data_IF_659744965167
#
_entry.id   IF_659744965167
#
_cell.length_a   1.000
_cell.length_b   1.000
_cell.length_c   1.000
_cell.angle_alpha   90.00
_cell.angle_beta   90.00
_cell.angle_gamma   90.00
#
_symmetry.space_group_name_H-M   'P 1'
#
loop_
_entity.id
_entity.type
_entity.pdbx_description
1 polymer ?
#
# COMPACT_ATOMS: atom_id res chain seq x y z
N UNK A 1 -14.38 15.70 5.77
CA UNK A 1 -13.73 15.77 4.16
C UNK A 1 -12.24 15.36 4.86
N UNK A 2 -12.15 14.48 3.43
CA UNK A 2 -10.82 13.77 3.53
C UNK A 2 -9.75 14.27 2.54
N UNK A 3 -8.65 14.08 3.84
CA UNK A 3 -7.49 14.29 2.28
C UNK A 3 -6.57 13.33 2.05
N UNK A 4 -5.57 13.41 1.02
CA UNK A 4 -4.77 12.38 0.66
C UNK A 4 -3.45 13.29 0.69
N UNK A 5 -2.00 13.22 1.38
CA UNK A 5 -0.79 13.38 1.24
C UNK A 5 -0.02 12.76 1.52
N UNK A 6 1.68 13.05 1.27
CA UNK A 6 2.38 11.99 1.98
C UNK A 6 2.55 12.07 3.21
N UNK A 7 3.66 10.45 3.89
CA UNK A 7 3.40 10.85 4.87
C UNK A 7 4.51 11.42 5.50
N UNK A 8 4.74 11.81 7.14
CA UNK A 8 5.63 12.13 7.68
C UNK A 8 6.05 10.83 8.55
N UNK A 9 7.36 12.02 9.47
CA UNK A 9 7.73 10.82 10.77
C UNK A 9 6.70 10.77 11.66
N UNK A 10 5.70 12.14 11.61
CA UNK A 10 4.89 12.12 12.73
C UNK A 10 3.17 10.73 12.85
N UNK A 11 3.25 10.57 11.76
CA UNK A 11 2.30 9.70 11.04
C UNK A 11 2.44 7.79 11.18
N UNK A 12 3.53 8.02 11.55
CA UNK A 12 4.42 6.28 11.41
C UNK A 12 3.43 5.81 12.63
N UNK A 13 3.26 6.49 13.62
CA UNK A 13 2.75 5.87 14.97
C UNK A 13 0.92 5.56 14.77
N UNK A 14 0.32 6.27 13.98
CA UNK A 14 -1.10 6.23 13.51
C UNK A 14 -1.24 5.56 12.12
N UNK A 15 -0.08 5.13 11.26
CA UNK A 15 -0.23 4.07 10.29
C UNK A 15 -0.03 2.61 11.23
N UNK A 16 1.05 2.47 11.88
CA UNK A 16 1.01 1.39 12.69
C UNK A 16 -0.42 1.21 13.88
N UNK A 17 -1.16 1.80 14.22
CA UNK A 17 -2.45 1.71 14.80
C UNK A 17 -3.35 1.31 13.52
N UNK A 18 -3.19 2.05 12.43
CA UNK A 18 -4.43 1.34 11.68
C UNK A 18 -3.90 -0.31 11.05
N UNK A 19 -2.78 -0.29 10.60
CA UNK A 19 -2.08 -1.67 10.42
C UNK A 19 -3.04 -2.63 11.60
N UNK A 20 -2.57 -2.41 13.17
CA UNK A 20 -2.73 -3.34 13.85
C UNK A 20 -4.74 -3.70 14.08
N UNK A 21 -5.28 -2.78 13.71
CA UNK A 21 -6.51 -2.84 13.78
C UNK A 21 -7.44 -3.26 12.60
N UNK A 22 -6.69 -3.52 11.75
CA UNK A 22 -7.01 -3.75 10.12
C UNK A 22 -6.80 -5.29 9.47
N UNK A 23 -5.24 -5.49 9.54
CA UNK A 23 -4.47 -6.35 8.94
C UNK A 23 -3.89 -7.71 10.26
N UNK A 24 -4.14 -8.80 9.60
CA UNK A 24 -3.14 -9.66 10.71
C UNK A 24 -1.77 -9.46 10.61
N UNK A 25 -1.24 -8.78 9.36
CA UNK A 25 0.16 -8.57 9.18
C UNK A 25 0.39 -7.33 10.16
N UNK A 26 0.75 -7.43 11.23
CA UNK A 26 1.77 -6.60 11.90
C UNK A 26 3.22 -6.32 11.64
N UNK A 27 3.49 -5.30 11.98
CA UNK A 27 5.12 -4.55 11.65
C UNK A 27 5.36 -3.86 12.56
N UNK A 28 6.82 -3.85 13.05
CA UNK A 28 7.26 -3.09 14.25
C UNK A 28 7.52 -1.66 13.68
N UNK A 29 7.79 -0.72 14.54
CA UNK A 29 7.87 0.92 14.16
C UNK A 29 9.07 0.77 13.33
N UNK A 30 10.04 0.05 13.45
CA UNK A 30 11.43 0.08 12.83
C UNK A 30 11.55 -0.57 11.24
N UNK A 31 10.05 -0.67 10.95
CA UNK A 31 10.03 -1.26 9.41
C UNK A 31 9.15 -0.09 8.76
N UNK A 32 8.62 0.56 9.36
CA UNK A 32 7.90 1.97 8.95
C UNK A 32 8.89 2.91 8.84
N UNK A 33 9.70 3.08 9.95
CA UNK A 33 11.13 4.09 9.59
C UNK A 33 11.76 3.88 8.76
N UNK A 34 12.10 2.52 8.47
CA UNK A 34 12.63 1.74 7.43
C UNK A 34 12.01 2.87 6.02
N UNK A 35 10.83 2.84 5.34
CA UNK A 35 9.84 2.83 4.84
C UNK A 35 10.16 4.39 4.53
N UNK A 36 10.22 5.20 5.50
CA UNK A 36 10.14 6.59 5.80
C UNK A 36 11.52 7.11 5.48
N UNK A 37 12.25 7.18 5.84
CA UNK A 37 13.56 7.44 5.52
C UNK A 37 13.92 7.01 4.21
N UNK A 38 13.85 5.69 3.81
CA UNK A 38 14.67 5.54 2.06
C UNK A 38 13.38 6.10 1.13
N UNK A 39 12.07 5.67 1.61
CA UNK A 39 11.34 6.37 0.05
C UNK A 39 10.35 7.36 0.53
N UNK A 40 11.01 8.47 1.41
CA UNK A 40 9.59 9.09 1.74
C UNK A 40 8.51 9.68 0.63
N UNK A 41 8.40 9.75 -0.31
CA UNK A 41 7.53 9.90 -1.23
C UNK A 41 6.48 8.71 -1.50
N UNK A 42 6.85 7.52 -1.00
CA UNK A 42 6.42 6.36 -0.96
C UNK A 42 5.07 5.84 -0.19
N UNK A 43 5.45 6.83 0.50
CA UNK A 43 3.82 6.60 1.69
C UNK A 43 3.13 7.10 2.01
N UNK A 44 2.22 7.21 2.12
CA UNK A 44 0.84 7.89 1.84
C UNK A 44 -0.14 7.77 2.95
N UNK A 45 -0.78 8.82 3.74
CA UNK A 45 -1.71 9.05 4.77
C UNK A 45 -3.38 9.46 3.72
N UNK A 46 -4.44 9.14 4.60
CA UNK A 46 -5.48 9.63 4.11
C UNK A 46 -6.15 10.68 6.01
N UNK A 47 -5.98 11.64 5.57
CA UNK A 47 -6.83 11.92 7.11
C UNK A 47 -8.29 12.94 6.79
N UNK A 48 -8.64 12.73 8.06
CA UNK A 48 -9.97 13.50 8.39
C UNK A 48 -9.94 15.14 8.55
N UNK A 49 -11.12 16.12 8.34
CA UNK A 49 -11.02 17.35 8.95
C UNK A 49 -10.81 17.47 10.00
N UNK A 50 -10.48 16.61 10.98
CA UNK A 50 -9.73 16.96 12.15
C UNK A 50 -8.16 16.36 12.32
N UNK A 51 -8.20 16.17 11.46
CA UNK A 51 -6.21 15.32 11.39
C UNK A 51 -6.26 13.85 11.87
N UNK A 52 -7.56 13.81 12.11
CA UNK A 52 -7.54 11.73 11.96
C UNK A 52 -6.72 11.01 11.07
N UNK A 53 -5.57 10.55 11.23
CA UNK A 53 -5.58 9.38 10.04
C UNK A 53 -6.19 7.77 9.77
N UNK A 54 -6.83 8.20 8.53
CA UNK A 54 -7.94 7.16 8.72
C UNK A 54 -7.58 5.82 7.52
N UNK A 55 -6.89 5.92 6.97
CA UNK A 55 -5.79 4.75 5.75
C UNK A 55 -4.48 5.28 5.38
N UNK A 56 -3.82 4.52 4.88
CA UNK A 56 -2.88 4.49 4.45
C UNK A 56 -1.93 3.75 3.11
N UNK A 57 -1.00 3.98 2.83
CA UNK A 57 -0.16 3.56 1.65
C UNK A 57 1.08 3.38 2.40
N UNK A 58 2.01 2.09 2.26
CA UNK A 58 3.73 1.67 2.96
C UNK A 58 3.95 1.34 1.60
N UNK A 59 4.92 2.02 1.03
CA UNK A 59 5.40 1.87 -0.48
C UNK A 59 6.95 1.86 -0.65
N UNK A 60 7.74 1.05 -1.10
CA UNK A 60 8.89 0.73 -1.08
C UNK A 60 9.89 0.49 -2.51
N UNK A 61 10.94 0.66 -3.14
CA UNK A 61 11.75 0.02 -4.17
C UNK A 61 12.34 -1.17 -3.69
N UNK A 62 11.90 -2.25 -4.70
CA UNK A 62 12.95 -3.48 -4.48
C UNK A 62 14.51 -3.32 -4.37
N UNK A 63 14.92 -3.77 -3.63
CA UNK A 63 16.10 -3.91 -3.00
C UNK A 63 17.23 -4.59 -4.37
N UNK A 64 16.66 -5.01 -4.58
CA UNK A 64 17.41 -6.02 -5.87
C UNK A 64 16.82 -5.44 -7.66
N UNK A 65 16.20 -4.52 -7.31
CA UNK A 65 15.96 -3.64 -9.02
C UNK A 65 15.34 -2.78 -8.51
N UNK A 66 15.91 -1.57 -8.57
CA UNK A 66 15.16 0.07 -8.17
C UNK A 66 14.34 0.57 -9.39
N UNK A 67 13.86 -0.22 -10.32
CA UNK A 67 13.21 -0.20 -11.61
C UNK A 67 11.71 -0.66 -10.67
N UNK A 68 11.96 -1.48 -10.38
CA UNK A 68 10.09 -1.86 -9.64
C UNK A 68 9.87 -1.60 -8.07
N UNK A 69 8.66 -0.95 -8.02
CA UNK A 69 8.46 -0.68 -7.28
C UNK A 69 7.53 -1.97 -6.13
N UNK A 70 7.44 -1.88 -5.03
CA UNK A 70 6.48 -2.48 -3.78
C UNK A 70 5.88 -1.60 -2.85
N UNK A 71 4.28 -2.26 -3.13
CA UNK A 71 3.62 -1.61 -2.36
C UNK A 71 3.70 -2.58 -1.21
N UNK A 72 3.65 -2.43 -0.18
CA UNK A 72 3.81 -3.12 1.07
C UNK A 72 2.63 -3.73 1.96
N UNK A 73 2.37 -2.54 2.08
CA UNK A 73 0.68 -2.80 3.31
C UNK A 73 0.43 -1.29 2.29
N UNK A 74 -1.65 -1.72 2.42
CA UNK A 74 -2.85 -0.61 2.40
C UNK A 74 -3.42 -1.15 3.54
N UNK A 75 -3.94 0.05 3.79
CA UNK A 75 -5.34 -0.52 5.32
C UNK A 75 -5.78 1.24 4.98
N UNK A 76 -7.42 0.84 5.84
CA UNK A 76 -7.94 2.12 5.43
C UNK A 76 -9.28 1.69 6.63
N UNK A 77 -9.43 1.89 7.91
CA UNK A 77 -10.05 1.91 8.71
C UNK A 77 -11.47 1.52 8.66
N UNK A 78 -12.18 0.69 9.20
CA UNK A 78 -13.17 -0.04 8.60
C UNK A 78 -14.42 1.01 8.22
N UNK A 79 -14.38 2.07 9.10
CA UNK A 79 -15.57 3.39 9.44
C UNK A 79 -15.24 4.23 8.21
N UNK A 80 -14.32 3.96 7.34
CA UNK A 80 -14.10 5.03 6.13
C UNK A 80 -14.14 4.15 4.88
N UNK A 81 -14.87 2.94 5.03
CA UNK A 81 -14.44 2.11 3.63
C UNK A 81 -15.49 2.69 3.19
N UNK A 82 -15.52 1.97 1.64
CA UNK A 82 -16.29 2.35 0.60
C UNK A 82 -16.93 3.56 0.09
N UNK A 83 -15.59 4.33 0.58
CA UNK A 83 -15.26 5.88 -0.14
C UNK A 83 -14.10 5.84 -1.24
N UNK A 84 -13.80 4.66 -1.58
CA UNK A 84 -12.78 5.05 -2.68
C UNK A 84 -11.50 5.39 -2.41
N UNK A 85 -11.10 5.54 -0.89
CA UNK A 85 -10.10 5.66 -0.16
C UNK A 85 -8.87 4.84 -0.81
N UNK A 86 -8.62 3.77 -0.74
CA UNK A 86 -7.87 3.39 -1.13
C UNK A 86 -7.28 3.28 -2.41
N UNK A 87 -8.61 3.25 -3.06
CA UNK A 87 -8.31 3.86 -5.01
C UNK A 87 -7.13 4.98 -4.89
N UNK A 88 -7.61 5.79 -4.26
CA UNK A 88 -6.70 6.97 -3.91
C UNK A 88 -5.65 7.65 -3.79
N UNK A 89 -5.54 6.71 -2.57
CA UNK A 89 -4.25 6.61 -1.78
C UNK A 89 -3.37 5.86 -2.57
N UNK A 90 -3.47 4.69 -3.06
CA UNK A 90 -3.27 3.56 -4.30
C UNK A 90 -2.32 4.72 -5.41
N UNK A 91 -3.77 5.43 -6.11
CA UNK A 91 -3.28 5.87 -7.71
C UNK A 91 -2.49 7.32 -7.30
N UNK A 92 -2.48 7.92 -5.64
CA UNK A 92 -1.27 8.74 -5.51
C UNK A 92 0.61 8.31 -5.16
N UNK A 93 0.48 7.17 -4.28
CA UNK A 93 1.30 6.03 -4.52
C UNK A 93 1.99 6.17 -6.09
N UNK A 94 1.23 5.47 -7.19
CA UNK A 94 1.58 5.48 -8.51
C UNK A 94 1.91 6.49 -9.07
N UNK A 95 1.37 7.68 -8.71
CA UNK A 95 1.58 9.08 -9.29
C UNK A 95 3.47 9.12 -8.77
N UNK A 96 3.68 8.96 -7.47
CA UNK A 96 4.83 9.26 -7.19
C UNK A 96 6.24 8.39 -7.43
N UNK A 97 5.80 7.00 -7.08
CA UNK A 97 6.66 5.90 -7.87
C UNK A 97 7.38 6.46 -8.94
N UNK A 98 5.95 6.81 -10.55
CA UNK A 98 6.24 6.90 -11.21
C UNK A 98 7.30 8.39 -12.07
N UNK A 99 6.67 9.57 -11.18
CA UNK A 99 6.82 10.72 -11.07
C UNK A 99 8.56 10.65 -11.04
N UNK A 100 8.72 10.41 -9.59
CA UNK A 100 9.83 10.64 -8.77
C UNK A 100 10.99 9.74 -8.86
N UNK A 101 10.99 8.33 -8.88
CA UNK A 101 11.35 6.70 -8.90
C UNK A 101 11.96 6.32 -10.51
N UNK A 102 11.17 6.84 -11.01
CA UNK A 102 10.92 6.09 -12.66
C UNK A 102 10.98 4.46 -12.76
N UNK A 103 10.00 4.48 -11.87
CA UNK A 103 10.11 2.61 -12.16
C UNK A 103 8.81 2.24 -13.73
N UNK A 104 9.00 1.02 -13.38
CA UNK A 104 8.84 0.64 -14.86
C UNK A 104 7.35 -0.10 -14.25
N UNK A 105 7.05 -0.83 -13.28
CA UNK A 105 6.13 -1.33 -12.72
C UNK A 105 6.18 -1.14 -11.10
N UNK A 106 5.00 -1.94 -10.51
CA UNK A 106 4.96 -1.66 -8.99
C UNK A 106 4.07 -3.38 -8.78
N UNK A 107 4.52 -4.18 -7.57
CA UNK A 107 3.92 -5.05 -7.05
C UNK A 107 3.44 -5.06 -6.17
N UNK A 108 2.41 -6.20 -5.47
CA UNK A 108 2.00 -6.39 -4.16
C UNK A 108 1.64 -7.68 -4.05
N UNK A 109 1.16 -7.84 -3.12
CA UNK A 109 0.71 -9.31 -2.25
C UNK A 109 -0.53 -9.65 -1.56
N UNK A 110 -1.61 -10.26 -2.05
CA UNK A 110 -2.49 -10.56 -1.73
C UNK A 110 -3.36 -11.59 -1.48
N UNK A 111 -3.97 -11.63 -0.05
CA UNK A 111 -4.57 -13.16 0.15
C UNK A 111 -5.45 -13.85 -0.89
N UNK A 112 -5.49 -14.63 -1.55
CA UNK A 112 -6.47 -15.47 -2.39
C UNK A 112 -7.88 -15.25 -2.26
N UNK A 113 -8.16 -15.05 -0.95
CA UNK A 113 -9.54 -15.11 -0.26
C UNK A 113 -9.97 -13.63 -0.24
N UNK A 114 -8.90 -12.90 -0.35
CA UNK A 114 -9.58 -11.01 0.15
C UNK A 114 -9.86 -10.97 -1.44
N UNK A 115 -11.08 -10.71 -1.59
CA UNK A 115 -11.90 -10.83 -2.85
C UNK A 115 -12.43 -9.48 -3.21
N UNK A 116 -12.64 -8.18 -1.94
CA UNK A 116 -12.54 -7.00 -2.06
C UNK A 116 -11.58 -6.52 -2.74
N UNK A 117 -10.32 -6.58 -1.96
CA UNK A 117 -9.26 -6.63 -2.31
C UNK A 117 -8.65 -6.77 -3.80
N UNK A 118 -8.64 -7.98 -4.25
CA UNK A 118 -8.85 -8.62 -5.60
C UNK A 118 -9.70 -7.50 -6.32
N UNK A 119 -10.85 -7.11 -5.79
CA UNK A 119 -12.14 -6.73 -6.79
C UNK A 119 -11.01 -5.08 -7.64
N UNK A 120 -10.68 -4.31 -6.47
CA UNK A 120 -9.52 -3.21 -6.48
C UNK A 120 -8.81 -3.38 -7.21
N UNK A 121 -7.75 -3.89 -6.76
CA UNK A 121 -6.71 -4.26 -8.02
C UNK A 121 -6.71 -4.59 -9.12
N UNK A 122 -7.19 -5.55 -9.71
CA UNK A 122 -7.62 -6.19 -10.54
C UNK A 122 -8.92 -4.95 -11.96
N UNK A 123 -9.64 -5.08 -11.15
CA UNK A 123 -10.78 -3.96 -11.92
C UNK A 123 -10.55 -2.93 -11.65
N UNK A 124 -10.27 -1.79 -11.01
CA UNK A 124 -10.08 -0.32 -10.93
C UNK A 124 -8.51 -0.20 -10.83
N UNK A 125 -7.75 -0.64 -10.83
CA UNK A 125 -6.00 -0.14 -10.60
C UNK A 125 -5.48 -0.97 -11.38
N UNK A 126 -5.92 -1.61 -12.61
CA UNK A 126 -4.95 -2.61 -13.56
C UNK A 126 -3.70 -3.06 -13.08
N UNK A 127 -3.85 -3.92 -12.07
CA UNK A 127 -3.11 -4.63 -11.81
C UNK A 127 -3.67 -6.82 -12.60
N UNK A 128 -2.61 -6.93 -12.55
CA UNK A 128 -2.83 -8.13 -13.10
C UNK A 128 -1.65 -9.69 -12.37
N UNK A 129 -1.93 -10.81 -12.08
CA UNK A 129 -1.84 -11.92 -11.22
C UNK A 129 -0.60 -12.26 -12.08
N UNK A 130 0.56 -12.41 -11.31
CA UNK A 130 2.25 -12.61 -11.98
C UNK A 130 2.23 -14.08 -11.68
N UNK A 131 1.83 -14.17 -10.32
CA UNK A 131 2.32 -15.69 -9.40
C UNK A 131 1.67 -15.69 -8.41
N UNK A 132 1.25 -16.99 -7.90
CA UNK A 132 1.02 -17.67 -6.91
C UNK A 132 1.67 -18.14 -6.10
N UNK A 133 2.33 -17.05 -4.56
CA UNK A 133 2.90 -17.46 -3.83
C UNK A 133 2.57 -18.20 -2.41
N UNK A 134 2.67 -19.70 -2.58
CA UNK A 134 2.38 -20.75 -1.81
C UNK A 134 2.64 -20.48 -0.24
N UNK A 135 1.91 -20.78 0.63
CA UNK A 135 1.79 -20.86 2.22
C UNK A 135 2.80 -18.99 2.55
N UNK A 136 2.22 -18.18 2.05
CA UNK A 136 2.76 -16.72 1.80
C UNK A 136 2.95 -15.65 3.57
N UNK A 137 1.49 -16.38 3.64
CA UNK A 137 1.33 -15.65 5.49
C UNK A 137 1.25 -16.34 6.48
N UNK A 138 1.47 -15.61 7.35
CA UNK A 138 1.90 -16.29 8.94
C UNK A 138 0.66 -17.77 9.27
N UNK A 139 -0.65 -17.20 8.60
CA UNK A 139 -1.64 -18.28 8.63
C UNK A 139 -1.41 -19.42 7.56
N UNK A 140 -1.06 -19.23 6.73
CA UNK A 140 -0.30 -20.59 5.81
C UNK A 140 -1.57 -20.32 4.49
N UNK A 141 -2.33 -19.52 4.41
CA UNK A 141 -2.62 -18.92 3.22
C UNK A 141 -1.72 -18.52 2.38
N UNK A 142 -2.28 -18.85 0.60
CA UNK A 142 -1.40 -18.41 -0.29
C UNK A 142 -1.55 -16.69 -0.74
N UNK A 143 -0.88 -16.54 -1.29
CA UNK A 143 -1.16 -15.00 -1.59
C UNK A 143 -0.94 -14.81 -3.22
N UNK A 144 -1.95 -14.32 -3.96
CA UNK A 144 -1.14 -13.64 -5.61
C UNK A 144 0.26 -12.51 -5.47
N UNK A 145 0.88 -12.55 -6.19
CA UNK A 145 1.46 -11.69 -6.46
C UNK A 145 0.92 -10.70 -7.61
N UNK A 146 0.55 -9.53 -7.41
CA UNK A 146 0.29 -8.89 -8.97
C UNK A 146 0.85 -7.66 -8.94
N UNK A 147 1.07 -7.19 -10.28
CA UNK A 147 1.83 -6.61 -10.98
C UNK A 147 0.85 -5.47 -11.91
N UNK A 148 1.22 -4.01 -11.82
CA UNK A 148 0.65 -2.71 -12.73
C UNK A 148 2.22 -2.24 -13.31
N UNK A 149 2.10 -2.15 -14.48
CA UNK A 149 2.95 -2.05 -15.45
C UNK A 149 2.60 -0.41 -15.59
N UNK A 150 3.63 0.62 -15.29
CA UNK A 150 3.02 2.09 -16.20
C UNK A 150 3.73 2.20 -17.49
N UNK A 151 2.76 2.62 -18.05
CA UNK A 151 2.92 3.11 -19.31
C UNK A 151 3.92 4.49 -19.53
N UNK A 152 4.86 4.08 -20.69
CA UNK A 152 5.82 5.05 -21.25
C UNK A 152 5.92 5.54 -22.29
#
# INVERSE_FOLDING_TARGET
MLSIRKSNVYDLLSMQHCNSVNLPENYNMRYYFYHALSWPSLSQIAEDGKGKVCGYTLGKLEEENEKKGHLTSVAVLKTYRKQKLAFYLITQTHQYVNDIYKVDNICLHVRVSNTAALNLYYNLLNYKVKAIEPLYYGNKEDAYMMEHVFAK
#
